data_IF_874289313962
#
_entry.id   IF_874289313962
#
_cell.length_a   1.000
_cell.length_b   1.000
_cell.length_c   1.000
_cell.angle_alpha   90.00
_cell.angle_beta   90.00
_cell.angle_gamma   90.00
#
_symmetry.space_group_name_H-M   'P 1'
#
loop_
_entity.id
_entity.type
_entity.pdbx_description
1 polymer ?
#
# COMPACT_ATOMS: atom_id res chain seq x y z
N UNK A 1 54.14 -9.87 -67.85
CA UNK A 1 53.56 -8.98 -68.10
C UNK A 1 52.96 -9.80 -66.53
N UNK A 2 52.51 -9.69 -65.83
CA UNK A 2 52.06 -10.20 -64.08
C UNK A 2 50.33 -10.78 -63.81
N UNK A 3 50.48 -11.59 -63.79
CA UNK A 3 48.67 -12.31 -63.57
C UNK A 3 48.65 -11.96 -62.31
N UNK A 4 47.15 -11.37 -62.31
CA UNK A 4 46.72 -10.84 -60.65
C UNK A 4 45.55 -12.12 -60.43
N UNK A 5 45.67 -12.71 -59.58
CA UNK A 5 44.59 -13.50 -59.20
C UNK A 5 43.58 -12.76 -58.50
N UNK A 6 42.22 -12.57 -58.65
CA UNK A 6 41.24 -12.08 -57.86
C UNK A 6 40.80 -13.14 -56.78
N UNK A 7 41.41 -12.72 -55.13
CA UNK A 7 41.19 -13.42 -54.53
C UNK A 7 39.46 -12.94 -53.85
N UNK A 8 38.33 -13.68 -53.89
CA UNK A 8 37.24 -13.38 -52.93
C UNK A 8 37.03 -14.32 -51.70
N UNK A 9 36.90 -12.74 -51.04
CA UNK A 9 36.61 -13.22 -49.55
C UNK A 9 35.26 -12.94 -49.66
N UNK A 10 34.95 -14.15 -48.95
CA UNK A 10 33.50 -14.55 -48.19
C UNK A 10 33.39 -14.08 -47.18
N UNK A 11 32.42 -13.03 -46.80
CA UNK A 11 32.69 -12.73 -45.43
C UNK A 11 31.54 -13.69 -44.88
N UNK A 12 31.46 -14.35 -43.77
CA UNK A 12 30.41 -15.15 -43.51
C UNK A 12 29.70 -14.00 -42.44
N UNK A 13 28.31 -13.24 -42.52
CA UNK A 13 27.81 -12.80 -41.78
C UNK A 13 27.21 -13.14 -40.59
N UNK A 14 27.95 -13.43 -39.37
CA UNK A 14 27.34 -14.52 -38.40
C UNK A 14 26.17 -12.97 -37.66
N UNK A 15 25.33 -13.32 -38.25
CA UNK A 15 24.10 -12.59 -37.46
C UNK A 15 23.76 -13.25 -36.10
N UNK A 16 24.85 -12.49 -35.25
CA UNK A 16 23.85 -12.79 -33.80
C UNK A 16 22.85 -12.20 -33.18
N UNK A 17 21.92 -13.35 -33.19
CA UNK A 17 20.78 -13.07 -32.68
C UNK A 17 21.06 -12.89 -31.18
N UNK A 18 21.12 -11.39 -30.45
CA UNK A 18 21.39 -10.92 -28.98
C UNK A 18 20.04 -11.27 -28.16
N UNK A 19 19.62 -12.33 -27.88
CA UNK A 19 18.73 -12.51 -26.59
C UNK A 19 18.48 -11.54 -25.49
N UNK A 20 17.59 -10.40 -26.12
CA UNK A 20 17.90 -9.40 -25.23
C UNK A 20 17.06 -9.34 -24.31
N UNK A 21 18.15 -9.50 -22.96
CA UNK A 21 17.70 -9.77 -21.72
C UNK A 21 16.48 -9.37 -21.32
N UNK A 22 15.50 -9.43 -20.79
CA UNK A 22 14.23 -8.31 -20.34
C UNK A 22 15.31 -8.23 -18.86
N UNK A 23 15.26 -6.53 -19.23
CA UNK A 23 16.16 -6.06 -18.36
C UNK A 23 14.99 -6.07 -17.13
N UNK A 24 16.22 -6.76 -15.74
CA UNK A 24 15.17 -7.24 -14.71
C UNK A 24 14.74 -5.67 -13.86
N UNK A 25 13.59 -5.55 -14.29
CA UNK A 25 12.78 -4.41 -13.73
C UNK A 25 12.76 -4.49 -12.04
N UNK A 26 13.35 -3.12 -11.48
CA UNK A 26 13.74 -2.67 -9.99
C UNK A 26 12.05 -3.44 -8.93
N UNK A 27 12.44 -4.51 -8.56
CA UNK A 27 11.38 -5.35 -7.86
C UNK A 27 10.17 -3.98 -7.36
N UNK A 28 10.46 -3.11 -6.48
CA UNK A 28 9.08 -2.14 -6.06
C UNK A 28 8.64 -1.11 -7.14
N UNK A 29 9.62 -0.82 -7.73
CA UNK A 29 9.38 -0.03 -9.24
C UNK A 29 7.75 -0.79 -10.05
N UNK A 30 8.28 -2.04 -9.84
CA UNK A 30 7.46 -3.33 -10.64
C UNK A 30 5.86 -2.76 -10.35
N UNK A 31 5.83 -3.35 -8.83
CA UNK A 31 4.52 -3.37 -8.20
C UNK A 31 4.09 -1.64 -8.35
N UNK A 32 4.67 -0.83 -7.63
CA UNK A 32 3.95 0.69 -8.26
C UNK A 32 3.65 1.07 -9.86
N UNK A 33 4.45 0.18 -10.51
CA UNK A 33 4.04 0.64 -11.73
C UNK A 33 2.82 -0.16 -11.96
N UNK A 34 2.31 -1.35 -11.47
CA UNK A 34 0.97 -2.30 -11.59
C UNK A 34 0.22 -2.08 -11.05
N UNK A 35 0.47 -0.86 -9.81
CA UNK A 35 -0.98 -0.14 -9.17
C UNK A 35 -1.04 1.35 -10.05
N UNK A 36 -0.34 1.82 -11.05
CA UNK A 36 -0.45 2.69 -11.69
C UNK A 36 0.19 4.24 -10.98
N UNK A 37 0.80 3.93 -9.71
CA UNK A 37 1.09 4.93 -8.93
C UNK A 37 1.47 6.61 -9.85
N UNK A 38 1.68 6.42 -11.01
CA UNK A 38 1.63 7.13 -11.60
C UNK A 38 0.48 8.76 -12.15
N UNK A 39 -0.23 7.96 -12.41
CA UNK A 39 -1.72 7.78 -12.44
C UNK A 39 -2.46 8.46 -11.43
N UNK A 40 -2.13 7.33 -10.18
CA UNK A 40 -3.32 7.72 -9.01
C UNK A 40 -2.22 9.37 -8.34
N UNK A 41 -1.17 9.77 -8.55
CA UNK A 41 -0.69 10.87 -8.23
C UNK A 41 -0.66 11.76 -8.67
N UNK A 42 -1.39 11.90 -10.14
CA UNK A 42 -1.75 12.93 -10.93
C UNK A 42 -2.95 13.42 -10.27
N UNK A 43 -4.24 12.54 -9.42
CA UNK A 43 -5.30 13.34 -8.59
C UNK A 43 -4.53 14.03 -7.56
N UNK A 44 -5.46 15.11 -7.23
CA UNK A 44 -5.18 15.44 -5.91
C UNK A 44 -5.38 15.15 -4.84
N UNK A 45 -6.82 14.84 -4.58
CA UNK A 45 -7.26 13.92 -4.09
C UNK A 45 -7.94 12.79 -3.79
N UNK A 46 -8.68 11.49 -3.18
CA UNK A 46 -9.70 10.30 -3.55
C UNK A 46 -10.23 10.06 -2.48
N UNK A 47 -11.47 10.14 -2.42
CA UNK A 47 -12.76 9.42 -1.79
C UNK A 47 -12.80 8.57 -1.60
N UNK A 48 -13.23 7.36 -0.46
CA UNK A 48 -13.95 6.32 -0.84
C UNK A 48 -14.74 5.99 0.55
N UNK A 49 -15.90 5.11 0.54
CA UNK A 49 -16.33 4.80 1.98
C UNK A 49 -15.84 3.20 2.73
N UNK A 50 -15.18 3.42 3.83
CA UNK A 50 -14.65 1.98 4.06
C UNK A 50 -15.94 1.26 5.07
N UNK A 51 -16.35 0.38 4.92
CA UNK A 51 -17.01 -0.73 6.12
C UNK A 51 -15.65 -1.67 6.59
N UNK A 52 -15.29 -1.57 7.58
CA UNK A 52 -14.67 -2.60 7.97
C UNK A 52 -15.52 -3.05 9.48
N UNK A 53 -15.27 -5.04 9.41
CA UNK A 53 -15.36 -5.80 10.16
C UNK A 53 -14.61 -6.51 11.04
N UNK A 54 -14.58 -6.45 12.40
CA UNK A 54 -13.41 -7.58 12.94
C UNK A 54 -14.21 -8.38 13.79
N UNK A 55 -13.58 -9.52 13.66
CA UNK A 55 -14.78 -10.94 14.24
C UNK A 55 -16.03 -10.60 14.40
N UNK A 56 -16.39 -10.29 12.76
CA UNK A 56 -18.14 -9.74 12.94
C UNK A 56 -19.04 -9.03 13.40
N UNK A 57 -18.11 -7.69 14.42
CA UNK A 57 -18.42 -6.81 14.42
C UNK A 57 -17.75 -5.34 13.77
N UNK A 58 -18.97 -4.53 13.85
CA UNK A 58 -18.36 -2.80 13.36
C UNK A 58 -17.24 -2.56 13.90
N UNK A 59 -16.20 -1.98 13.25
CA UNK A 59 -14.92 -1.10 13.48
C UNK A 59 -14.74 0.37 12.82
N UNK A 60 -15.20 0.27 12.02
CA UNK A 60 -15.12 1.79 11.39
C UNK A 60 -15.99 1.35 9.93
N UNK A 61 -17.25 2.60 10.10
CA UNK A 61 -17.96 2.59 8.75
C UNK A 61 -17.97 4.02 8.71
N UNK A 62 -17.04 4.44 7.90
CA UNK A 62 -16.80 6.10 7.32
C UNK A 62 -16.59 6.33 5.87
N UNK A 63 -17.09 7.66 5.82
CA UNK A 63 -16.07 8.33 4.48
C UNK A 63 -14.45 8.56 4.60
N UNK A 64 -13.54 8.21 3.73
CA UNK A 64 -12.27 8.71 4.07
C UNK A 64 -12.04 9.43 2.59
N UNK A 65 -11.64 10.85 3.11
CA UNK A 65 -11.18 11.56 2.29
C UNK A 65 -9.73 12.36 2.07
N UNK A 66 -8.68 12.06 1.43
CA UNK A 66 -6.97 12.09 1.27
C UNK A 66 -6.70 12.57 0.31
N UNK A 67 -5.68 14.07 0.45
CA UNK A 67 -5.00 14.25 -0.83
C UNK A 67 -4.39 12.71 -1.25
N UNK A 68 -3.81 12.51 -2.49
CA UNK A 68 -2.95 11.55 -2.66
C UNK A 68 -1.72 11.15 -2.09
N UNK A 69 -0.61 12.89 -2.09
CA UNK A 69 -0.07 12.54 -1.16
C UNK A 69 -0.12 12.14 0.31
N UNK A 70 -0.69 11.98 0.94
CA UNK A 70 -1.31 12.06 2.51
C UNK A 70 -1.10 12.90 3.61
N UNK A 71 -0.77 14.12 2.61
CA UNK A 71 -0.22 15.53 3.77
C UNK A 71 -1.94 15.97 4.46
N UNK A 72 -2.97 15.53 3.88
CA UNK A 72 -4.10 15.47 4.50
C UNK A 72 -5.24 15.09 4.17
N UNK A 73 -6.05 14.42 5.37
CA UNK A 73 -6.74 13.53 5.06
C UNK A 73 -8.47 13.68 6.08
N UNK A 74 -8.90 13.22 6.07
CA UNK A 74 -10.78 13.41 6.52
C UNK A 74 -11.17 12.76 6.74
N UNK A 75 -11.58 11.74 7.97
CA UNK A 75 -12.22 10.54 8.21
C UNK A 75 -13.82 11.33 8.92
N UNK A 76 -15.31 10.74 8.12
CA UNK A 76 -16.65 11.14 8.40
C UNK A 76 -17.07 10.10 8.94
N UNK A 77 -17.24 9.09 10.10
CA UNK A 77 -17.75 8.70 10.37
C UNK A 77 -19.49 8.48 10.18
N UNK A 78 -19.89 7.16 10.10
CA UNK A 78 -21.62 7.22 10.04
C UNK A 78 -22.38 8.04 11.34
N UNK A 79 -22.04 8.11 12.48
CA UNK A 79 -22.35 8.79 13.39
C UNK A 79 -22.08 10.86 13.55
N UNK A 80 -21.53 11.14 12.40
CA UNK A 80 -21.22 12.47 12.48
C UNK A 80 -20.03 13.07 13.46
N UNK A 81 -19.03 11.73 14.03
CA UNK A 81 -17.91 12.10 13.88
C UNK A 81 -16.84 12.45 13.00
N UNK A 82 -15.68 13.49 12.84
CA UNK A 82 -14.84 13.54 12.59
C UNK A 82 -13.42 13.53 12.76
N UNK A 83 -12.64 12.96 12.31
CA UNK A 83 -10.84 13.09 12.44
C UNK A 83 -10.54 13.80 11.26
N UNK A 84 -9.66 14.83 11.80
CA UNK A 84 -9.29 15.57 10.54
C UNK A 84 -7.50 15.10 10.63
N UNK A 85 -6.62 15.22 9.79
CA UNK A 85 -5.03 14.80 9.41
C UNK A 85 -4.47 15.54 8.78
N UNK A 86 -3.68 16.13 9.26
CA UNK A 86 -2.55 17.66 8.82
C UNK A 86 -0.96 17.51 8.84
N UNK A 87 -0.79 16.43 8.08
CA UNK A 87 0.82 15.68 8.25
C UNK A 87 0.40 14.60 9.38
N UNK A 88 1.34 15.58 10.44
CA UNK A 88 1.60 14.56 11.86
C UNK A 88 0.61 14.95 12.58
N UNK A 89 -0.21 15.96 12.21
CA UNK A 89 -1.23 16.46 13.16
C UNK A 89 -2.53 15.61 13.02
N UNK A 90 -3.35 15.53 14.40
CA UNK A 90 -4.45 14.65 14.31
C UNK A 90 -5.20 15.45 15.16
N UNK A 91 -6.62 15.99 14.49
CA UNK A 91 -7.73 16.62 15.17
C UNK A 91 -8.95 16.18 15.32
N UNK A 92 -9.99 15.75 16.10
CA UNK A 92 -10.81 15.10 16.26
C UNK A 92 -12.06 15.70 16.73
N UNK A 93 -13.36 15.80 16.51
CA UNK A 93 -14.77 16.09 16.67
C UNK A 93 -14.88 15.88 18.39
N UNK A 94 -15.51 17.19 18.94
CA UNK A 94 -16.15 16.83 20.70
C UNK A 94 -16.44 15.28 21.20
N UNK A 95 -17.39 14.91 19.88
CA UNK A 95 -18.49 13.97 19.83
C UNK A 95 -17.90 12.68 19.52
N UNK A 96 -16.14 12.63 19.54
CA UNK A 96 -15.99 11.73 18.91
C UNK A 96 -15.89 10.39 20.70
N UNK A 97 -16.66 9.06 20.65
CA UNK A 97 -16.30 8.76 21.94
C UNK A 97 -15.40 7.54 22.10
N UNK A 98 -14.51 7.31 20.61
CA UNK A 98 -13.13 6.58 21.08
C UNK A 98 -11.96 6.96 21.05
N UNK A 99 -11.80 8.00 22.06
CA UNK A 99 -10.12 9.00 21.82
C UNK A 99 -9.31 8.19 22.11
N UNK A 100 -9.45 7.06 22.68
CA UNK A 100 -8.12 6.70 22.65
C UNK A 100 -7.53 5.61 21.57
N UNK A 101 -8.61 5.78 20.10
CA UNK A 101 -8.47 5.14 18.58
C UNK A 101 -7.87 6.10 17.95
N UNK A 102 -8.42 7.50 18.57
CA UNK A 102 -8.33 8.60 17.26
C UNK A 102 -7.02 8.59 16.14
N UNK A 103 -6.06 8.70 17.32
CA UNK A 103 -4.68 8.84 16.05
C UNK A 103 -4.50 7.48 15.42
N UNK A 104 -4.88 6.12 16.08
CA UNK A 104 -4.63 5.07 14.70
C UNK A 104 -5.40 5.20 13.82
N UNK A 105 -6.72 5.36 14.20
CA UNK A 105 -7.94 5.26 13.22
C UNK A 105 -7.52 7.00 12.17
N UNK A 106 -7.37 7.83 12.66
CA UNK A 106 -6.25 8.71 12.03
C UNK A 106 -5.38 8.36 10.62
N UNK A 107 -4.83 7.38 10.47
CA UNK A 107 -3.82 7.07 10.00
C UNK A 107 -3.64 5.75 9.42
N UNK A 108 -3.85 4.83 10.23
CA UNK A 108 -4.52 2.82 10.09
C UNK A 108 -5.05 2.62 8.68
N UNK A 109 -6.07 3.16 8.31
CA UNK A 109 -6.98 2.37 7.24
C UNK A 109 -6.30 3.34 5.71
N UNK A 110 -6.39 4.58 5.93
CA UNK A 110 -6.02 5.13 5.02
C UNK A 110 -4.25 4.71 4.47
N UNK A 111 -3.31 4.42 5.44
CA UNK A 111 -2.44 3.66 5.21
C UNK A 111 -2.27 2.56 4.51
N UNK A 112 -3.33 2.04 4.82
CA UNK A 112 -3.40 0.53 3.89
C UNK A 112 -3.78 1.02 2.37
N UNK A 113 -4.78 1.40 2.47
CA UNK A 113 -5.59 2.26 1.47
C UNK A 113 -4.51 2.78 0.50
N UNK A 114 -3.50 3.36 0.53
CA UNK A 114 -2.49 4.01 0.02
C UNK A 114 -1.30 3.14 0.03
N UNK A 115 -1.06 1.94 0.51
CA UNK A 115 0.08 1.35 0.97
C UNK A 115 0.38 0.94 -0.63
N UNK A 116 0.13 0.61 -1.79
CA UNK A 116 0.61 0.35 -2.82
C UNK A 116 1.29 1.76 -3.61
N UNK A 117 1.04 2.75 -3.27
CA UNK A 117 1.60 3.98 -3.61
C UNK A 117 2.61 5.13 -2.84
N UNK A 118 2.87 4.16 -1.84
CA UNK A 118 3.72 4.67 -0.40
C UNK A 118 5.00 3.81 -0.84
N UNK A 119 5.31 2.73 -1.48
CA UNK A 119 6.44 2.06 -1.27
C UNK A 119 7.72 2.56 -1.16
N UNK A 120 7.79 3.65 -2.45
CA UNK A 120 8.82 4.42 -2.60
C UNK A 120 9.28 5.81 -1.37
N UNK A 121 8.51 5.63 -0.80
CA UNK A 121 8.58 6.90 0.27
C UNK A 121 10.07 7.23 0.42
N UNK A 122 10.29 8.78 0.93
CA UNK A 122 11.40 8.99 1.80
C UNK A 122 11.36 7.91 3.63
N UNK A 123 11.86 7.20 3.93
CA UNK A 123 12.44 6.93 5.10
C UNK A 123 12.14 4.68 4.59
N UNK A 124 11.82 4.79 3.50
CA UNK A 124 11.41 2.74 2.94
C UNK A 124 12.83 2.75 3.15
N UNK A 125 12.88 1.16 3.75
CA UNK A 125 13.94 0.65 3.51
C UNK A 125 13.81 -0.66 2.61
N UNK A 126 14.20 -1.46 2.08
CA UNK A 126 13.57 -2.53 1.42
C UNK A 126 14.75 -3.49 1.46
N UNK A 127 14.15 -4.72 2.25
CA UNK A 127 15.52 -6.19 2.27
C UNK A 127 14.93 -7.58 1.73
N UNK A 128 15.46 -8.47 1.77
CA UNK A 128 14.91 -9.98 1.75
C UNK A 128 14.10 -9.88 0.15
N UNK A 129 14.37 -9.81 -0.60
CA UNK A 129 13.81 -9.85 -1.82
C UNK A 129 14.33 -11.11 -2.64
N UNK A 130 12.89 -12.18 -2.95
CA UNK A 130 12.99 -13.18 -3.33
C UNK A 130 11.95 -13.92 -3.94
N UNK A 131 11.24 -15.06 -3.71
CA UNK A 131 9.96 -15.43 -3.82
C UNK A 131 10.13 -16.46 -2.80
N UNK A 132 8.51 -16.89 -2.75
CA UNK A 132 8.11 -17.26 -1.24
C UNK A 132 6.60 -17.53 -1.66
N UNK A 133 6.38 -18.85 -1.27
CA UNK A 133 4.73 -19.50 -0.47
C UNK A 133 3.80 -18.98 0.21
N UNK A 134 2.89 -18.70 -0.29
CA UNK A 134 1.73 -18.02 0.85
C UNK A 134 0.60 -19.02 0.27
N UNK A 135 0.14 -20.07 1.18
CA UNK A 135 -0.98 -20.81 1.24
C UNK A 135 -0.66 -22.07 0.01
N UNK A 136 0.42 -22.17 -1.17
CA UNK A 136 0.53 -22.71 -2.14
C UNK A 136 0.59 -22.07 -2.96
N UNK A 137 0.46 -20.90 -3.49
CA UNK A 137 0.67 -20.41 -4.06
C UNK A 137 2.45 -19.33 -4.41
N UNK A 138 2.86 -19.05 -5.09
CA UNK A 138 4.02 -18.59 -5.18
C UNK A 138 4.19 -16.84 -5.75
N UNK A 139 4.59 -16.20 -5.05
CA UNK A 139 4.27 -14.76 -4.86
C UNK A 139 6.02 -14.61 -5.38
N UNK A 140 6.03 -12.78 -5.99
CA UNK A 140 7.26 -12.22 -5.52
C UNK A 140 7.30 -12.08 -3.97
N UNK A 141 8.50 -11.81 -3.47
CA UNK A 141 8.41 -11.28 -1.99
C UNK A 141 9.33 -10.27 -1.49
N UNK A 142 8.89 -9.39 -0.58
CA UNK A 142 10.17 -8.18 0.13
C UNK A 142 10.29 -8.05 1.16
N UNK A 143 10.54 -7.59 1.76
CA UNK A 143 10.48 -7.29 3.51
C UNK A 143 11.02 -5.30 3.07
N UNK A 144 9.78 -4.68 3.89
CA UNK A 144 9.90 -3.15 4.09
C UNK A 144 10.03 -3.06 5.07
N UNK A 145 10.86 -2.15 5.37
CA UNK A 145 11.06 -1.57 6.91
C UNK A 145 11.23 0.27 6.83
N UNK A 146 11.38 0.66 8.15
CA UNK A 146 11.65 2.40 7.95
C UNK A 146 12.62 2.56 8.93
N UNK A 147 13.39 3.76 8.22
CA UNK A 147 14.24 4.39 8.80
C UNK A 147 13.65 5.50 10.33
N UNK A 148 14.38 4.92 11.45
CA UNK A 148 14.27 5.87 12.41
C UNK A 148 13.67 7.65 12.19
N UNK A 149 12.70 7.48 12.67
CA UNK A 149 11.86 9.45 12.56
C UNK A 149 11.13 9.21 11.52
N UNK A 150 10.55 7.92 10.95
CA UNK A 150 9.80 7.64 9.67
C UNK A 150 8.52 7.54 10.16
N UNK A 151 7.61 8.54 10.39
CA UNK A 151 6.55 8.54 10.93
C UNK A 151 5.92 7.91 12.22
N UNK A 152 4.65 7.74 13.01
CA UNK A 152 4.19 6.89 14.25
C UNK A 152 4.64 5.78 14.82
N UNK A 153 4.74 5.17 13.78
CA UNK A 153 5.63 3.62 13.93
C UNK A 153 6.74 3.03 13.40
N UNK A 154 7.83 3.53 13.43
CA UNK A 154 9.05 3.13 12.71
C UNK A 154 9.51 1.87 12.67
N UNK A 155 9.38 1.67 13.63
CA UNK A 155 9.80 -0.30 13.78
C UNK A 155 9.07 -0.94 13.46
N UNK A 156 7.40 -0.71 12.58
CA UNK A 156 6.75 -1.25 12.15
C UNK A 156 7.82 -2.31 10.45
N UNK A 157 7.05 -3.25 10.54
CA UNK A 157 7.84 -3.82 8.95
C UNK A 157 6.34 -4.99 8.42
N UNK A 158 6.85 -5.08 6.85
CA UNK A 158 6.27 -5.51 6.22
C UNK A 158 6.78 -6.45 5.27
N UNK A 159 6.33 -7.39 5.65
CA UNK A 159 6.31 -8.23 4.36
C UNK A 159 5.39 -8.81 2.97
N UNK A 160 5.94 -7.73 1.85
CA UNK A 160 4.85 -7.77 0.40
C UNK A 160 4.77 -8.94 -0.32
N UNK A 161 3.78 -9.40 -0.41
CA UNK A 161 3.57 -10.61 -1.63
C UNK A 161 2.87 -9.96 -2.79
N UNK A 162 3.37 -9.87 -4.11
CA UNK A 162 2.75 -9.99 -5.03
C UNK A 162 2.89 -10.37 -6.28
N UNK A 163 1.76 -10.73 -6.79
CA UNK A 163 1.22 -11.33 -7.82
C UNK A 163 2.15 -11.73 -9.00
N UNK A 164 2.37 -12.60 -9.62
CA UNK A 164 3.92 -13.23 -10.53
C UNK A 164 3.31 -12.72 -11.53
N UNK A 165 2.05 -12.66 -11.80
CA UNK A 165 1.61 -12.31 -13.06
C UNK A 165 1.63 -10.84 -13.67
N UNK A 166 0.84 -10.09 -12.55
CA UNK A 166 0.82 -8.39 -12.56
C UNK A 166 1.68 -7.92 -11.72
N UNK A 167 2.21 -8.03 -11.16
CA UNK A 167 3.19 -7.76 -9.86
C UNK A 167 1.83 -6.72 -9.41
N UNK A 168 0.81 -6.80 -8.72
CA UNK A 168 -0.12 -6.48 -8.23
C UNK A 168 -0.21 -6.69 -6.64
N UNK A 169 -0.52 -6.57 -5.90
CA UNK A 169 -0.47 -6.54 -4.17
C UNK A 169 -1.36 -7.73 -3.98
N UNK A 170 -1.00 -9.16 -3.56
CA UNK A 170 -1.73 -9.80 -3.24
C UNK A 170 -2.18 -9.46 -1.51
N UNK A 171 -1.37 -9.91 -1.03
CA UNK A 171 -0.68 -9.80 0.73
C UNK A 171 -0.22 -8.65 1.16
N UNK A 172 -0.18 -8.27 2.33
CA UNK A 172 1.01 -7.86 3.10
C UNK A 172 0.53 -7.96 4.48
N UNK A 173 1.76 -8.73 4.89
CA UNK A 173 1.54 -9.24 6.57
C UNK A 173 2.68 -8.09 7.23
N UNK A 174 2.43 -8.16 8.24
CA UNK A 174 2.66 -7.38 8.93
C UNK A 174 2.45 -6.97 10.61
N UNK A 175 3.16 -5.90 11.05
CA UNK A 175 3.58 -5.51 12.97
C UNK A 175 2.76 -4.28 12.77
N UNK A 176 2.21 -4.59 13.52
CA UNK A 176 1.71 -3.08 14.44
C UNK A 176 2.75 -2.79 15.60
N UNK A 177 3.58 -1.57 15.72
CA UNK A 177 4.44 -1.52 16.79
C UNK A 177 3.11 -0.06 17.77
N UNK A 178 2.82 1.00 16.61
CA UNK A 178 1.33 1.52 17.64
C UNK A 178 1.22 1.37 18.93
N UNK A 179 1.70 2.57 20.04
CA UNK A 179 1.04 1.74 21.22
C UNK A 179 1.76 0.56 22.27
N UNK A 180 2.54 0.18 21.57
CA UNK A 180 3.47 -1.79 21.81
C UNK A 180 4.51 -1.46 21.77
N UNK A 181 5.61 -2.50 22.31
CA UNK A 181 6.95 -2.63 22.16
C UNK A 181 6.97 -3.66 20.69
N UNK A 182 8.01 -3.67 19.67
CA UNK A 182 8.36 -4.78 18.80
C UNK A 182 8.20 -6.12 19.12
N UNK A 183 8.67 -6.43 19.85
CA UNK A 183 8.75 -7.69 20.68
C UNK A 183 7.08 -8.54 21.19
N UNK A 184 6.85 -7.57 21.41
CA UNK A 184 4.88 -8.06 21.43
C UNK A 184 4.10 -7.60 20.11
N UNK A 185 4.72 -6.99 19.77
CA UNK A 185 4.24 -6.56 17.99
C UNK A 185 4.60 -8.15 17.35
N UNK A 186 5.28 -8.58 17.64
CA UNK A 186 6.59 -9.66 16.62
C UNK A 186 5.54 -11.15 17.31
N UNK A 187 5.30 -10.99 18.36
CA UNK A 187 4.27 -12.39 18.76
C UNK A 187 2.95 -12.62 17.79
N UNK A 188 2.37 -11.14 18.03
CA UNK A 188 1.14 -11.74 17.04
C UNK A 188 0.96 -11.11 15.66
N UNK A 189 1.60 -11.21 14.56
CA UNK A 189 1.48 -10.48 13.38
C UNK A 189 0.62 -11.08 12.46
N UNK A 190 -0.25 -9.96 11.49
CA UNK A 190 -1.01 -9.76 10.96
C UNK A 190 -0.86 -9.88 9.30
N UNK A 191 -1.59 -10.20 8.41
CA UNK A 191 -1.56 -9.77 7.05
C UNK A 191 -3.05 -9.41 6.90
N UNK A 192 -2.93 -8.28 5.84
CA UNK A 192 -3.85 -7.88 5.16
C UNK A 192 -4.31 -8.28 3.38
N UNK A 193 -4.74 -8.90 3.02
CA UNK A 193 -4.95 -9.40 1.67
C UNK A 193 -5.97 -8.30 0.96
N UNK A 194 -5.54 -7.75 -0.40
CA UNK A 194 -5.91 -7.02 -1.17
C UNK A 194 -6.53 -7.97 -2.71
N UNK A 195 -8.03 -7.93 -2.33
CA UNK A 195 -8.93 -8.87 -3.09
C UNK A 195 -9.81 -8.13 -3.46
N UNK A 196 -10.19 -8.68 -4.54
CA UNK A 196 -11.63 -7.63 -6.10
C UNK A 196 -10.72 -6.54 -6.39
N UNK A 197 -9.92 -6.77 -7.03
CA UNK A 197 -9.37 -5.52 -7.71
C UNK A 197 -10.09 -4.72 -9.12
N UNK A 198 -10.79 -3.57 -8.41
CA UNK A 198 -11.09 -2.68 -9.58
C UNK A 198 -10.85 -1.81 -10.53
N UNK A 199 -10.94 -1.45 -11.92
CA UNK A 199 -10.20 -0.35 -12.57
C UNK A 199 -11.42 1.09 -11.83
N UNK A 200 -10.75 1.66 -11.53
CA UNK A 200 -11.21 3.81 -11.32
C UNK A 200 -10.73 4.22 -12.46
N UNK A 201 -10.61 4.66 -13.55
CA UNK A 201 -10.49 5.85 -14.18
C UNK A 201 -9.01 4.61 -14.49
N UNK A 202 -9.39 3.52 -14.89
CA UNK A 202 -7.83 2.89 -15.32
C UNK A 202 -6.77 2.42 -14.26
N UNK A 203 -7.13 2.88 -12.72
CA UNK A 203 -6.22 2.79 -11.57
C UNK A 203 -6.87 1.14 -10.72
N UNK A 204 -6.24 0.18 -11.04
CA UNK A 204 -6.47 -0.89 -10.21
C UNK A 204 -6.33 0.04 -8.87
N UNK A 205 -7.88 -0.36 -7.97
CA UNK A 205 -7.72 -0.18 -6.56
C UNK A 205 -8.98 -1.74 -6.01
N UNK A 206 -7.86 -2.38 -4.88
CA UNK A 206 -8.88 -3.48 -4.60
C UNK A 206 -9.66 -3.12 -3.45
N UNK A 207 -11.16 -3.77 -3.71
CA UNK A 207 -12.39 -3.27 -3.14
C UNK A 207 -12.90 -3.46 -2.33
N UNK A 208 -11.91 -5.21 -1.81
CA UNK A 208 -12.05 -5.70 -0.61
C UNK A 208 -10.65 -6.08 0.28
N UNK A 209 -10.77 -5.71 1.34
CA UNK A 209 -10.03 -6.44 2.30
C UNK A 209 -9.84 -7.85 3.04
N UNK A 210 -9.16 -8.28 3.40
CA UNK A 210 -9.43 -9.43 4.71
C UNK A 210 -8.12 -9.58 5.29
N UNK A 211 -8.16 -9.47 6.56
CA UNK A 211 -7.20 -9.54 7.60
C UNK A 211 -6.75 -10.98 8.02
N UNK A 212 -5.65 -11.27 8.74
CA UNK A 212 -5.77 -12.80 8.80
C UNK A 212 -4.55 -12.47 9.96
N UNK A 213 -4.33 -13.67 10.58
CA UNK A 213 -3.40 -14.25 11.47
C UNK A 213 -2.16 -14.61 10.04
N UNK A 214 -1.19 -14.24 10.83
CA UNK A 214 0.19 -14.44 9.71
C UNK A 214 1.29 -15.33 10.46
N UNK A 215 2.13 -16.32 9.43
CA UNK A 215 3.39 -17.24 9.90
C UNK A 215 3.95 -16.96 8.55
N UNK A 216 5.33 -16.49 9.00
CA UNK A 216 6.11 -16.70 7.87
C UNK A 216 6.58 -18.25 7.66
N UNK A 217 5.75 -19.08 7.91
CA UNK A 217 6.21 -20.93 7.15
C UNK A 217 5.24 -21.14 6.82
N UNK A 218 3.78 -21.22 7.55
CA UNK A 218 2.74 -21.64 7.30
C UNK A 218 1.70 -20.93 6.36
N UNK A 219 1.75 -19.73 6.34
CA UNK A 219 1.15 -18.15 5.77
C UNK A 219 -0.27 -17.98 6.65
N UNK A 220 -0.81 -17.68 5.80
CA UNK A 220 -2.03 -16.97 6.55
C UNK A 220 -2.88 -18.17 7.04
N UNK A 221 -4.04 -17.56 7.79
CA UNK A 221 -4.84 -19.06 8.56
C UNK A 221 -5.79 -18.55 9.52
N UNK A 222 -6.28 -18.05 9.94
CA UNK A 222 -7.54 -17.43 10.89
C UNK A 222 -7.80 -15.89 10.29
N UNK A 223 -8.94 -15.93 9.98
CA UNK A 223 -9.32 -14.05 9.32
C UNK A 223 -9.96 -13.66 10.40
N UNK A 224 -9.74 -12.62 10.59
CA UNK A 224 -9.42 -11.81 11.70
C UNK A 224 -10.53 -10.74 11.91
N UNK A 225 -10.81 -9.96 10.40
CA UNK A 225 -11.53 -8.74 10.03
C UNK A 225 -11.63 -8.85 8.61
N UNK A 226 -12.52 -7.97 8.01
CA UNK A 226 -12.58 -7.90 6.56
C UNK A 226 -13.08 -6.18 6.30
N UNK A 227 -12.53 -5.17 5.87
CA UNK A 227 -13.06 -4.42 4.75
C UNK A 227 -13.67 -4.71 3.64
N UNK A 228 -15.11 -3.85 3.10
CA UNK A 228 -15.42 -2.85 1.59
C UNK A 228 -15.09 -1.66 1.51
N UNK A 229 -14.40 -1.72 0.41
CA UNK A 229 -14.57 -0.43 0.10
C UNK A 229 -15.48 -0.02 -1.05
N UNK A 230 -15.95 1.45 -1.06
CA UNK A 230 -16.89 1.30 -2.19
C UNK A 230 -17.02 3.36 -2.07
N UNK A 231 -17.90 3.43 -3.25
CA UNK A 231 -17.96 5.09 -4.37
C UNK A 231 -16.54 5.46 -4.11
N UNK A 232 -15.27 4.75 -4.41
CA UNK A 232 -14.11 5.58 -4.67
C UNK A 232 -14.54 6.86 -5.82
N UNK A 233 -13.60 8.01 -5.69
CA UNK A 233 -13.78 8.93 -6.71
C UNK A 233 -12.43 9.45 -6.30
N UNK A 234 -12.15 10.14 -7.73
CA UNK A 234 -10.89 11.39 -7.78
C UNK A 234 -11.47 12.68 -7.43
N UNK A 235 -10.78 13.18 -6.81
CA UNK A 235 -11.69 14.79 -6.63
C UNK A 235 -10.24 15.88 -6.47
N UNK A 236 -11.06 16.98 -6.98
CA UNK A 236 -9.31 18.16 -6.80
C UNK A 236 -9.56 18.47 -5.37
N UNK A 237 -8.79 19.21 -4.97
CA UNK A 237 -8.11 19.64 -3.30
C UNK A 237 -9.29 20.83 -3.22
N UNK A 238 -9.94 21.35 -4.22
CA UNK A 238 -10.39 22.46 -3.67
C UNK A 238 -12.00 22.04 -3.63
N UNK A 239 -12.37 21.06 -4.32
CA UNK A 239 -13.76 20.49 -3.85
C UNK A 239 -13.79 19.75 -2.37
N UNK A 240 -12.68 19.58 -1.65
CA UNK A 240 -12.65 19.22 -0.20
C UNK A 240 -12.38 20.21 0.58
N UNK A 241 -13.03 20.83 1.67
CA UNK A 241 -12.51 21.51 2.96
C UNK A 241 -11.69 20.63 4.08
N UNK A 242 -10.69 20.78 3.82
CA UNK A 242 -9.75 20.03 5.06
C UNK A 242 -9.82 20.86 6.52
N UNK A 243 -9.94 22.38 6.25
CA UNK A 243 -9.81 23.01 7.97
C UNK A 243 -10.91 22.56 8.71
N UNK A 244 -9.73 22.75 9.91
CA UNK A 244 -10.02 21.98 10.92
C UNK A 244 -11.22 23.17 11.91
N UNK A 245 -12.65 22.72 12.48
CA UNK A 245 -13.15 23.54 12.97
C UNK A 245 -12.72 23.98 14.30
N UNK A 246 -13.10 25.08 14.86
CA UNK A 246 -12.09 25.53 15.62
C UNK A 246 -12.38 24.74 17.25
N UNK A 247 -13.57 24.10 17.32
CA UNK A 247 -13.57 23.40 18.67
C UNK A 247 -13.25 22.16 18.41
N UNK A 248 -12.40 21.59 17.29
CA UNK A 248 -11.92 20.41 17.37
C UNK A 248 -10.90 20.26 18.29
N UNK A 249 -10.68 18.84 18.94
CA UNK A 249 -9.53 18.32 19.86
C UNK A 249 -8.19 18.08 19.18
N UNK A 250 -7.30 18.82 19.50
CA UNK A 250 -6.19 18.16 19.17
C UNK A 250 -5.52 16.61 19.83
N UNK A 251 -5.29 15.40 18.75
CA UNK A 251 -4.82 14.14 19.32
C UNK A 251 -3.38 14.32 19.41
N UNK A 252 -2.49 14.66 20.04
CA UNK A 252 -0.87 14.14 20.13
C UNK A 252 -1.00 12.95 20.01
#
# INVERSE_FOLDING_TARGET
MKFIKSFIILISAFTFIGCKSKAKKEPIKAIEDAHHKTAFLSHEAVQFDILLKFRGKERLNATITLLTNSSRGLVENKDGSKIYTHNECVYYSPNFKRVKAVRFDAYTWAYFFLFPYKLSDPGTQWSEFGESELNGDLFNTQKLSFKSETGDSPDDWYFVYSDKDDDLINTAAYIVTFGKNVKTAESDPHAIKYDQYEEIENIPIATHWTYWEWNKITGISNQLGEATISNIKFLKSKEVSFDVPANYIEKK
#
